data_IF_868629634960
#
_entry.id   IF_868629634960
#
_cell.length_a   1.000
_cell.length_b   1.000
_cell.length_c   1.000
_cell.angle_alpha   90.00
_cell.angle_beta   90.00
_cell.angle_gamma   90.00
#
_symmetry.space_group_name_H-M   'P 1'
#
loop_
_entity.id
_entity.type
_entity.pdbx_description
1 polymer ?
#
# COMPACT_ATOMS: atom_id res chain seq x y z
N UNK A 1 11.83 -19.29 -16.04
CA UNK A 1 11.38 -17.79 -16.18
C UNK A 1 11.48 -16.96 -15.99
N UNK A 2 11.53 -15.82 -16.26
CA UNK A 2 11.74 -14.76 -15.96
C UNK A 2 10.19 -14.05 -15.01
N UNK A 3 10.72 -13.21 -13.67
CA UNK A 3 9.15 -12.95 -13.23
C UNK A 3 8.23 -11.71 -13.71
N UNK A 4 6.89 -11.90 -13.43
CA UNK A 4 6.55 -10.56 -14.09
C UNK A 4 6.47 -9.33 -13.59
N UNK A 5 6.60 -8.41 -13.88
CA UNK A 5 6.67 -7.13 -13.37
C UNK A 5 5.89 -6.20 -13.30
N UNK A 6 5.07 -5.80 -12.24
CA UNK A 6 4.36 -4.89 -12.63
C UNK A 6 3.96 -3.77 -11.34
N UNK A 7 4.77 -2.44 -12.22
CA UNK A 7 4.74 -1.06 -11.44
C UNK A 7 3.78 -0.16 -11.41
N UNK A 8 3.90 0.09 -10.23
CA UNK A 8 2.10 0.70 -9.59
C UNK A 8 2.06 1.92 -10.47
N UNK A 9 3.20 2.72 -11.42
CA UNK A 9 2.96 3.97 -12.14
C UNK A 9 2.13 3.47 -13.29
N UNK A 10 1.97 2.29 -13.88
CA UNK A 10 1.43 1.76 -14.82
C UNK A 10 -0.25 1.59 -14.60
N UNK A 11 -0.55 1.33 -13.10
CA UNK A 11 -2.01 1.48 -12.93
C UNK A 11 -1.76 3.02 -12.05
N UNK A 12 -1.47 4.26 -12.57
CA UNK A 12 -1.81 5.92 -12.31
C UNK A 12 -1.26 6.46 -10.89
N UNK A 13 -0.11 5.43 -10.28
CA UNK A 13 0.38 6.36 -9.32
C UNK A 13 1.27 7.12 -9.90
N UNK A 14 1.19 8.29 -8.88
CA UNK A 14 1.66 9.53 -9.10
C UNK A 14 2.88 10.22 -7.99
N UNK A 15 3.84 9.89 -8.18
CA UNK A 15 5.13 10.12 -7.23
C UNK A 15 4.52 12.44 -6.80
N UNK A 16 5.00 12.33 -5.78
CA UNK A 16 5.05 14.20 -5.50
C UNK A 16 3.95 14.67 -5.50
N UNK A 17 2.53 13.80 -5.82
CA UNK A 17 1.51 14.96 -5.45
C UNK A 17 1.14 14.22 -4.20
N UNK A 18 0.80 15.40 -3.35
CA UNK A 18 0.10 14.85 -2.14
C UNK A 18 -1.19 15.09 -2.39
N UNK A 19 -1.81 15.33 -3.06
CA UNK A 19 -3.12 15.63 -2.87
C UNK A 19 -3.98 14.35 -2.71
N UNK A 20 -5.27 14.35 -2.14
CA UNK A 20 -6.27 13.51 -1.78
C UNK A 20 -6.51 12.72 -2.74
N UNK A 21 -6.78 13.01 -3.80
CA UNK A 21 -6.82 12.45 -5.26
C UNK A 21 -5.96 10.80 -5.86
N UNK A 22 -4.44 11.79 -5.44
CA UNK A 22 -3.23 11.44 -5.83
C UNK A 22 -3.16 10.03 -4.81
N UNK A 23 -3.54 10.18 -3.38
CA UNK A 23 -3.00 9.41 -2.44
C UNK A 23 -4.21 8.40 -2.35
N UNK A 24 -5.56 8.34 -2.59
CA UNK A 24 -6.41 7.27 -3.09
C UNK A 24 -6.06 6.55 -4.48
N UNK A 25 -5.62 7.29 -5.31
CA UNK A 25 -4.75 6.92 -6.92
C UNK A 25 -3.97 5.80 -6.51
N UNK A 26 -3.32 6.11 -5.40
CA UNK A 26 -1.48 5.66 -5.56
C UNK A 26 -2.22 4.17 -4.72
N UNK A 27 -2.82 4.31 -3.82
CA UNK A 27 -3.35 3.28 -2.93
C UNK A 27 -3.87 2.04 -3.39
N UNK A 28 -5.12 2.61 -4.49
CA UNK A 28 -5.18 1.35 -5.49
C UNK A 28 -4.27 1.08 -6.29
N UNK A 29 -3.09 1.84 -6.62
CA UNK A 29 -2.45 1.25 -7.58
C UNK A 29 -1.46 0.33 -6.98
N UNK A 30 -0.67 0.80 -5.82
CA UNK A 30 -0.33 -0.62 -5.14
C UNK A 30 -1.08 -1.92 -4.67
N UNK A 31 -2.18 -1.49 -4.67
CA UNK A 31 -3.34 -3.05 -4.70
C UNK A 31 -3.87 -3.45 -5.80
N UNK A 32 -3.93 -2.62 -7.03
CA UNK A 32 -3.91 -3.00 -8.13
C UNK A 32 -2.54 -4.14 -8.92
N UNK A 33 -1.02 -3.36 -8.95
CA UNK A 33 -0.26 -3.71 -8.89
C UNK A 33 0.34 -5.59 -7.97
N UNK A 34 -0.10 -5.60 -7.14
CA UNK A 34 -0.19 -6.55 -6.33
C UNK A 34 -1.09 -7.87 -6.73
N UNK A 35 -2.12 -7.74 -7.39
CA UNK A 35 -3.26 -8.50 -7.78
C UNK A 35 -3.23 -8.67 -9.15
N UNK A 36 -1.94 -8.26 -10.03
CA UNK A 36 -1.85 -7.94 -11.09
C UNK A 36 -0.48 -9.00 -11.07
N UNK A 37 0.50 -9.04 -10.23
CA UNK A 37 1.78 -9.71 -9.90
C UNK A 37 0.83 -11.15 -9.42
N UNK A 38 0.34 -11.75 -8.50
CA UNK A 38 -0.57 -12.31 -8.35
C UNK A 38 -1.22 -13.24 -9.65
N UNK A 39 -2.01 -12.53 -10.12
CA UNK A 39 -2.29 -13.23 -11.33
C UNK A 39 -1.67 -13.98 -12.20
N UNK A 40 -0.23 -12.83 -12.49
CA UNK A 40 0.80 -13.54 -13.40
C UNK A 40 1.57 -15.06 -12.75
N UNK A 41 1.73 -15.30 -11.49
CA UNK A 41 2.23 -15.95 -11.03
C UNK A 41 1.53 -17.15 -10.93
N UNK A 42 -0.43 -16.98 -10.65
CA UNK A 42 -1.13 -17.97 -10.61
C UNK A 42 -0.90 -18.61 -12.51
N UNK A 43 -0.05 -18.06 -13.58
CA UNK A 43 -0.08 -18.66 -15.05
C UNK A 43 1.46 -19.04 -15.04
N UNK A 44 2.40 -19.17 -13.82
CA UNK A 44 3.62 -19.03 -14.38
C UNK A 44 4.14 -19.86 -12.83
N UNK A 45 3.68 -20.79 -12.22
CA UNK A 45 3.95 -20.88 -10.94
C UNK A 45 5.75 -21.24 -10.40
N UNK A 46 6.33 -21.45 -11.45
CA UNK A 46 7.60 -21.28 -11.36
C UNK A 46 8.54 -20.42 -10.67
N UNK A 47 7.75 -18.95 -10.83
CA UNK A 47 7.80 -17.64 -11.00
C UNK A 47 7.61 -17.39 -10.06
N UNK A 48 7.54 -15.74 -9.00
CA UNK A 48 6.97 -15.37 -8.37
C UNK A 48 6.15 -14.23 -9.50
N UNK A 49 5.39 -13.64 -9.42
CA UNK A 49 4.93 -12.32 -9.59
C UNK A 49 5.42 -11.06 -8.66
N UNK A 50 5.95 -9.77 -9.72
CA UNK A 50 6.60 -8.43 -8.83
C UNK A 50 5.55 -7.86 -9.26
N UNK A 51 5.13 -7.29 -7.81
CA UNK A 51 4.51 -5.58 -7.96
C UNK A 51 5.77 -4.99 -7.20
N UNK A 52 5.89 -3.38 -7.93
CA UNK A 52 7.04 -2.48 -8.27
C UNK A 52 6.56 -1.28 -7.61
N UNK A 53 7.24 -0.73 -6.27
CA UNK A 53 7.36 0.47 -6.35
C UNK A 53 8.60 0.74 -6.19
N UNK A 54 8.61 2.02 -7.52
CA UNK A 54 9.61 2.14 -8.10
C UNK A 54 10.62 3.17 -7.48
N UNK A 55 12.04 3.25 -7.93
CA UNK A 55 12.73 4.48 -6.91
C UNK A 55 12.38 5.57 -7.86
N UNK A 56 11.90 7.01 -7.15
CA UNK A 56 11.54 8.14 -7.20
C UNK A 56 11.97 9.09 -6.82
N UNK A 57 12.47 10.20 -7.05
CA UNK A 57 13.09 11.64 -6.51
C UNK A 57 11.77 11.82 -5.29
N UNK A 58 10.58 12.16 -5.12
CA UNK A 58 9.57 12.32 -4.65
C UNK A 58 9.07 11.11 -4.01
N UNK A 59 7.78 11.29 -2.95
CA UNK A 59 7.62 10.25 -2.51
C UNK A 59 5.86 9.54 -3.55
N UNK A 60 5.43 8.40 -2.82
CA UNK A 60 4.16 8.46 -3.34
C UNK A 60 3.38 8.40 -2.36
N UNK A 61 2.95 9.25 -2.21
CA UNK A 61 1.55 9.83 -0.76
C UNK A 61 0.38 9.23 -1.02
N UNK A 62 0.24 8.20 0.19
CA UNK A 62 -0.96 7.60 -0.12
C UNK A 62 -1.94 6.66 0.79
N UNK A 63 -2.90 6.23 0.70
CA UNK A 63 -3.87 5.68 1.91
C UNK A 63 -4.44 4.66 1.38
N UNK A 64 -4.00 3.39 2.09
CA UNK A 64 -4.44 2.18 1.84
C UNK A 64 -5.97 1.71 0.70
N UNK A 65 -5.39 1.05 0.22
CA UNK A 65 -7.37 1.03 -0.57
C UNK A 65 -8.18 -0.33 -0.23
N UNK A 66 -7.37 -1.05 -0.16
CA UNK A 66 -8.30 -2.40 0.86
C UNK A 66 -6.97 -3.33 1.27
N UNK A 67 -7.35 -4.41 1.67
CA UNK A 67 -6.83 -5.04 2.26
C UNK A 67 -6.18 -5.47 0.93
N UNK A 68 -5.01 -6.83 0.96
CA UNK A 68 -4.79 -7.40 -0.22
C UNK A 68 -5.17 -9.01 0.28
N UNK A 69 -6.10 -9.63 -0.52
CA UNK A 69 -6.57 -11.39 0.39
C UNK A 69 -6.41 -12.25 -0.70
N UNK A 70 -5.82 -13.13 -0.21
CA UNK A 70 -6.06 -14.43 -1.14
C UNK A 70 -4.74 -14.47 -2.15
N UNK A 71 -3.88 -13.50 -1.84
CA UNK A 71 -2.95 -13.34 -2.69
C UNK A 71 -1.55 -15.08 -2.77
N UNK A 72 -1.15 -15.28 -3.36
CA UNK A 72 0.17 -16.59 -3.29
C UNK A 72 1.20 -16.28 -4.37
N UNK A 73 2.78 -16.36 -3.97
CA UNK A 73 3.58 -16.01 -4.75
C UNK A 73 3.79 -15.00 -5.32
N UNK A 74 3.64 -13.94 -4.75
CA UNK A 74 3.76 -12.35 -4.85
C UNK A 74 5.06 -12.00 -4.01
N UNK A 75 6.12 -10.95 -4.74
CA UNK A 75 6.64 -10.09 -4.33
C UNK A 75 6.58 -8.76 -4.44
N UNK A 76 6.74 -7.81 -3.30
CA UNK A 76 6.10 -6.30 -3.34
C UNK A 76 7.49 -5.71 -3.45
N UNK A 77 8.30 -5.55 -4.58
CA UNK A 77 9.34 -5.26 -4.41
C UNK A 77 9.36 -3.68 -4.09
N UNK A 78 9.51 -3.17 -3.10
CA UNK A 78 9.92 -1.37 -2.63
C UNK A 78 11.16 -0.67 -2.66
N UNK A 79 11.41 -0.45 -3.96
CA UNK A 79 13.07 0.33 -3.98
C UNK A 79 12.11 1.89 -3.64
N UNK A 80 11.19 2.46 -3.64
CA UNK A 80 10.85 3.95 -3.63
C UNK A 80 10.04 4.10 -2.52
N UNK A 81 9.50 5.55 -2.38
CA UNK A 81 9.67 6.12 -0.85
C UNK A 81 7.48 5.47 -0.68
N UNK A 82 7.11 5.07 -0.36
CA UNK A 82 5.45 5.35 0.12
C UNK A 82 5.19 6.23 1.44
N UNK A 83 4.44 7.02 0.81
CA UNK A 83 3.97 7.97 2.13
C UNK A 83 2.81 8.21 2.68
N UNK A 84 2.72 7.95 4.17
CA UNK A 84 1.28 7.47 4.44
C UNK A 84 0.20 9.15 4.31
N UNK A 85 -0.36 9.43 3.90
CA UNK A 85 -1.34 10.27 3.95
C UNK A 85 -1.83 10.85 5.10
N UNK A 86 -1.33 12.52 5.71
CA UNK A 86 -1.53 12.46 7.54
C UNK A 86 -2.00 13.72 7.32
N UNK A 87 -2.87 14.11 6.18
CA UNK A 87 -3.39 15.63 5.99
C UNK A 87 -5.00 15.58 6.59
N UNK A 88 -5.39 14.04 6.76
CA UNK A 88 -7.08 14.67 7.10
C UNK A 88 -6.82 12.76 7.66
N UNK A 89 -7.23 12.72 8.97
CA UNK A 89 -7.56 11.18 9.50
C UNK A 89 -8.64 10.68 8.96
N UNK A 90 -9.54 11.32 8.51
CA UNK A 90 -11.52 10.50 8.62
C UNK A 90 -11.09 10.38 6.76
N UNK A 91 -10.10 10.74 6.15
CA UNK A 91 -9.82 9.69 4.86
C UNK A 91 -9.47 8.30 4.83
N UNK A 92 -8.66 7.99 6.37
CA UNK A 92 -7.87 6.56 6.11
C UNK A 92 -9.58 5.56 6.26
N UNK A 93 -9.51 4.51 5.41
CA UNK A 93 -10.14 3.49 5.34
C UNK A 93 -10.33 2.97 6.60
N UNK A 94 -11.79 2.40 7.42
CA UNK A 94 -12.01 2.39 8.42
C UNK A 94 -13.42 0.87 8.08
N UNK A 95 -13.51 0.10 9.04
CA UNK A 95 -14.81 -1.09 9.25
C UNK A 95 -15.94 -0.37 10.05
N UNK A 96 -15.54 0.57 10.62
CA UNK A 96 -16.40 1.05 11.84
C UNK A 96 -15.88 0.80 13.50
N UNK A 97 -14.80 0.30 13.18
CA UNK A 97 -14.39 -0.92 14.52
C UNK A 97 -12.48 -0.24 14.74
N UNK A 98 -11.86 0.40 13.24
CA UNK A 98 -10.82 0.12 13.50
C UNK A 98 -10.38 0.95 12.29
N UNK A 99 -9.41 1.70 12.09
CA UNK A 99 -8.78 1.96 10.58
C UNK A 99 -8.13 0.82 9.93
N UNK A 100 -7.85 0.62 8.93
CA UNK A 100 -7.16 -0.34 8.01
C UNK A 100 -5.48 0.01 8.18
N UNK A 101 -4.84 -0.71 7.75
CA UNK A 101 -3.67 -1.47 8.22
C UNK A 101 -2.91 -0.72 7.00
N UNK A 102 -1.64 0.40 7.29
CA UNK A 102 -0.73 0.87 6.40
C UNK A 102 -0.36 -0.25 5.12
N UNK A 103 -0.26 -1.39 5.51
CA UNK A 103 -0.21 -2.58 4.72
C UNK A 103 -1.19 -3.73 5.09
N UNK A 104 -2.08 -4.16 4.35
CA UNK A 104 -2.89 -5.57 5.04
C UNK A 104 -2.96 -6.82 3.80
N UNK A 105 -2.73 -7.74 4.70
CA UNK A 105 -2.31 -8.96 3.42
C UNK A 105 -2.88 -9.99 4.64
N UNK A 106 -4.07 -10.68 3.86
CA UNK A 106 -4.68 -11.73 4.66
C UNK A 106 -4.90 -13.10 3.58
N UNK A 107 -4.90 -14.30 4.82
CA UNK A 107 -5.07 -15.35 3.83
C UNK A 107 -4.28 -15.67 2.58
N UNK A 108 -3.17 -15.41 2.65
CA UNK A 108 -2.06 -15.40 1.36
C UNK A 108 -0.84 -16.26 1.57
N UNK A 109 -0.46 -16.56 0.97
CA UNK A 109 1.07 -17.60 1.02
C UNK A 109 2.17 -17.29 0.48
N UNK A 110 3.61 -17.72 0.47
CA UNK A 110 4.55 -17.08 0.03
C UNK A 110 4.70 -15.56 -0.30
N UNK A 111 4.29 -14.28 0.34
CA UNK A 111 4.46 -13.08 -0.04
C UNK A 111 5.76 -12.71 0.53
N UNK A 112 6.33 -11.78 -0.09
CA UNK A 112 7.74 -11.28 -0.11
C UNK A 112 7.63 -9.81 0.30
N UNK A 113 7.85 -8.95 0.87
CA UNK A 113 8.27 -7.81 0.89
C UNK A 113 9.67 -7.42 1.01
N UNK A 114 10.19 -6.95 0.01
CA UNK A 114 12.16 -6.48 -0.12
C UNK A 114 11.77 -5.46 -0.49
N UNK A 115 13.18 -5.07 -0.98
CA UNK A 115 13.68 -3.79 -1.67
C UNK A 115 14.73 -2.86 -0.83
N UNK A 116 14.70 -1.64 -1.19
CA UNK A 116 15.57 -0.81 -0.05
C UNK A 116 14.94 0.61 -0.03
N UNK A 117 13.94 0.46 -0.20
CA UNK A 117 12.90 1.88 -0.41
C UNK A 117 12.48 2.17 1.11
N UNK A 118 11.26 2.70 1.19
CA UNK A 118 10.53 3.18 2.63
C UNK A 118 9.07 3.13 2.56
N UNK A 119 8.74 2.54 3.97
CA UNK A 119 7.07 3.06 4.17
C UNK A 119 7.42 3.80 5.26
N UNK A 120 6.91 5.44 4.91
CA UNK A 120 6.97 6.57 5.43
C UNK A 120 5.29 6.82 6.49
N UNK A 121 5.42 6.23 7.72
CA UNK A 121 4.38 5.90 8.35
C UNK A 121 4.03 7.03 9.22
N UNK A 122 4.12 8.37 8.83
CA UNK A 122 3.68 9.56 9.28
C UNK A 122 2.94 9.55 10.46
N UNK A 123 3.11 8.86 11.36
CA UNK A 123 1.98 8.56 12.22
C UNK A 123 1.79 9.69 13.43
N UNK A 124 2.48 11.11 13.29
CA UNK A 124 2.50 12.25 14.53
C UNK A 124 0.64 12.41 14.52
N UNK A 125 -0.12 13.07 13.14
CA UNK A 125 -1.35 13.46 13.85
C UNK A 125 -2.35 12.09 14.23
N UNK A 126 -1.67 10.63 13.95
CA UNK A 126 -2.52 10.04 14.74
C UNK A 126 -2.50 9.65 16.32
N UNK A 127 -0.99 9.77 16.59
CA UNK A 127 -0.56 10.22 17.76
C UNK A 127 -0.92 11.21 18.63
N UNK A 128 -1.32 12.26 17.96
CA UNK A 128 -1.71 13.92 18.62
C UNK A 128 -3.23 13.29 18.90
N UNK A 129 -4.27 12.85 18.17
CA UNK A 129 -5.26 12.64 18.22
C UNK A 129 -5.44 11.73 19.57
N UNK A 130 -4.86 10.50 19.35
CA UNK A 130 -5.16 10.11 20.93
C UNK A 130 -4.61 10.36 21.93
N UNK A 131 -3.85 11.43 22.17
CA UNK A 131 -3.55 12.10 23.23
C UNK A 131 -4.70 13.25 23.95
N UNK A 132 -4.83 14.37 22.85
CA UNK A 132 -6.19 14.89 22.54
C UNK A 132 -7.73 14.34 23.30
N UNK A 133 -7.69 13.22 22.37
CA UNK A 133 -9.38 13.08 22.61
C UNK A 133 -9.36 11.73 22.91
N UNK A 134 -8.34 10.57 23.55
CA UNK A 134 -8.43 9.55 24.03
C UNK A 134 -8.47 8.58 22.51
N UNK A 135 -8.87 7.17 23.17
CA UNK A 135 -9.14 6.19 22.31
C UNK A 135 -10.55 6.48 21.64
N UNK A 136 -11.55 7.00 22.07
CA UNK A 136 -12.73 7.76 21.74
C UNK A 136 -13.10 8.02 20.39
N UNK A 137 -12.11 8.16 19.31
CA UNK A 137 -12.71 8.23 17.85
C UNK A 137 -13.12 6.75 16.80
N UNK A 138 -12.19 5.82 17.75
CA UNK A 138 -12.61 4.40 16.93
C UNK A 138 -13.44 3.46 17.60
N UNK A 139 -14.60 4.67 18.27
CA UNK A 139 -15.65 3.20 19.13
C UNK A 139 -17.18 3.66 18.21
N UNK A 140 -17.51 4.38 16.85
CA UNK A 140 -18.58 5.20 16.43
C UNK A 140 -19.43 3.97 15.73
#
# INVERSE_FOLDING_TARGET
DAAATFDITAFGAVAGNGSIAAARANGYALWAAIQAAHNAANKTPSAPGVAVVPNTTEPFTFVPYAPVVGVDNVVVLLDGTLSCFDADLDLWPNDGTRVLNVLDIRASSNVTVMGAGTIAGNGEPWWLDVVEHGERRFRR
#
